data_IF_579943493118
#
_entry.id   IF_579943493118
#
_cell.length_a   1.000
_cell.length_b   1.000
_cell.length_c   1.000
_cell.angle_alpha   90.00
_cell.angle_beta   90.00
_cell.angle_gamma   90.00
#
_symmetry.space_group_name_H-M   'P 1'
#
loop_
_entity.id
_entity.type
_entity.pdbx_description
1 polymer ?
#
# COMPACT_ATOMS: atom_id res chain seq x y z
N UNK A 1 20.37 -7.18 20.83
CA UNK A 1 20.24 -6.25 19.68
C UNK A 1 18.75 -5.67 19.18
N UNK A 2 18.63 -4.73 19.21
CA UNK A 2 17.35 -4.12 18.70
C UNK A 2 17.09 -3.82 17.46
N UNK A 3 16.34 -4.31 16.84
CA UNK A 3 15.70 -4.56 15.47
C UNK A 3 15.24 -3.02 14.96
N UNK A 4 16.22 -2.78 13.95
CA UNK A 4 15.91 -1.28 13.41
C UNK A 4 14.44 -1.42 13.23
N UNK A 5 13.89 -0.40 13.70
CA UNK A 5 12.41 0.15 13.63
C UNK A 5 12.37 0.38 12.15
N UNK A 6 12.19 0.30 11.15
CA UNK A 6 11.60 0.64 9.94
C UNK A 6 10.03 1.20 9.66
N UNK A 7 9.31 1.98 9.52
CA UNK A 7 7.96 2.29 9.54
C UNK A 7 7.60 2.52 8.09
N UNK A 8 6.62 1.41 7.87
CA UNK A 8 5.99 1.37 6.68
C UNK A 8 4.46 1.47 6.34
N UNK A 9 4.19 2.04 4.99
CA UNK A 9 3.04 2.36 4.98
C UNK A 9 2.36 2.01 3.14
N UNK A 10 1.76 1.27 2.90
CA UNK A 10 1.31 1.04 2.10
C UNK A 10 -0.58 1.88 1.32
N UNK A 11 -0.80 2.60 0.29
CA UNK A 11 -1.98 2.71 -0.13
C UNK A 11 -2.58 2.56 -1.34
N UNK A 12 -3.84 2.44 -1.85
CA UNK A 12 -4.19 2.04 -3.05
C UNK A 12 -5.31 3.47 -3.22
N UNK A 13 -4.83 3.62 -4.57
CA UNK A 13 -5.30 5.08 -5.43
C UNK A 13 -6.00 4.88 -6.72
N UNK A 14 -7.49 5.64 -6.94
CA UNK A 14 -8.22 5.18 -8.30
C UNK A 14 -7.31 5.80 -9.61
N UNK A 15 -7.53 6.07 -10.63
CA UNK A 15 -6.86 6.57 -11.54
C UNK A 15 -7.23 8.11 -11.60
N UNK A 16 -7.82 8.65 -10.77
CA UNK A 16 -8.05 10.03 -10.40
C UNK A 16 -6.66 10.46 -9.11
N UNK A 17 -6.32 9.74 -8.08
CA UNK A 17 -5.41 10.04 -7.42
C UNK A 17 -6.11 10.17 -5.89
N UNK A 18 -7.50 9.41 -5.92
CA UNK A 18 -8.51 9.46 -4.96
C UNK A 18 -8.17 8.09 -4.47
N UNK A 19 -7.71 8.38 -2.99
CA UNK A 19 -7.42 7.27 -1.91
C UNK A 19 -8.64 5.72 -2.25
N UNK A 20 -8.55 4.82 -2.02
CA UNK A 20 -9.39 3.95 -1.63
C UNK A 20 -9.11 2.93 -0.93
N UNK A 21 -8.22 2.94 -0.34
CA UNK A 21 -8.34 1.89 0.97
C UNK A 21 -6.42 2.38 1.69
N UNK A 22 -5.94 2.33 2.46
CA UNK A 22 -4.93 2.25 3.37
C UNK A 22 -4.43 0.74 3.76
N UNK A 23 -3.71 -0.22 2.85
CA UNK A 23 -3.50 -1.62 3.56
C UNK A 23 -2.73 -1.91 4.34
N UNK A 24 -1.42 -0.66 5.01
CA UNK A 24 -0.52 -1.12 6.01
C UNK A 24 -0.21 0.20 6.41
N UNK A 25 -0.40 0.47 7.35
CA UNK A 25 0.02 1.81 8.14
C UNK A 25 1.13 1.13 9.87
N UNK A 26 2.36 2.27 9.84
CA UNK A 26 3.01 2.20 10.68
C UNK A 26 3.54 0.51 11.45
N UNK A 27 3.69 -0.69 10.46
CA UNK A 27 3.66 -1.66 10.87
C UNK A 27 5.52 -1.99 10.60
N UNK A 28 5.99 -2.00 11.94
CA UNK A 28 7.67 -2.61 12.29
C UNK A 28 7.65 -3.77 11.86
N UNK A 29 8.01 -3.39 10.78
CA UNK A 29 8.69 -4.89 9.77
C UNK A 29 10.18 -4.78 9.82
N UNK A 30 10.93 -5.76 10.07
CA UNK A 30 12.35 -5.89 10.25
C UNK A 30 12.57 -5.49 8.67
N UNK A 31 13.64 -6.60 7.70
CA UNK A 31 14.21 -6.37 6.54
C UNK A 31 13.01 -6.39 5.44
N UNK A 32 11.99 -7.50 5.91
CA UNK A 32 11.33 -7.70 4.86
C UNK A 32 9.58 -7.56 5.66
N UNK A 33 8.59 -7.34 4.37
CA UNK A 33 7.54 -6.89 4.11
C UNK A 33 6.25 -7.61 3.28
N UNK A 34 5.19 -8.09 3.67
CA UNK A 34 4.01 -8.16 2.44
C UNK A 34 2.98 -7.78 3.20
N UNK A 35 2.06 -7.10 1.91
CA UNK A 35 0.79 -6.59 2.25
C UNK A 35 -0.29 -7.21 0.81
N UNK A 36 -1.39 -7.50 1.30
CA UNK A 36 -2.10 -7.81 0.31
C UNK A 36 -3.54 -6.99 -0.24
N UNK A 37 -3.84 -6.40 -0.94
CA UNK A 37 -5.12 -5.52 -1.46
C UNK A 37 -6.31 -6.79 -1.92
N UNK A 38 -6.95 -6.70 -1.36
CA UNK A 38 -8.22 -7.80 -1.57
C UNK A 38 -8.59 -7.01 -2.48
N UNK A 39 -9.37 -5.95 -3.24
CA UNK A 39 -10.02 -5.57 -3.94
C UNK A 39 -11.01 -4.68 -3.45
N UNK A 40 -11.26 -4.03 -2.36
CA UNK A 40 -11.85 -3.62 -1.55
C UNK A 40 -11.63 -1.84 -1.31
N UNK A 41 -12.84 -1.42 -1.00
CA UNK A 41 -12.01 0.25 -0.57
C UNK A 41 -12.34 0.69 0.85
N UNK A 42 -12.32 1.74 1.87
CA UNK A 42 -12.43 1.43 3.03
C UNK A 42 -13.31 1.04 4.08
N UNK A 43 -14.89 1.11 2.86
CA UNK A 43 -16.04 0.54 3.82
C UNK A 43 -15.95 -0.89 3.77
N UNK A 44 -14.65 -1.43 3.06
CA UNK A 44 -15.07 -3.42 2.76
C UNK A 44 -15.94 -4.13 1.37
N UNK A 45 -16.35 -2.50 0.69
CA UNK A 45 -16.87 -2.83 -0.44
C UNK A 45 -16.25 -2.94 -1.71
N UNK A 46 -16.57 -3.97 -2.40
CA UNK A 46 -15.88 -3.94 -4.05
C UNK A 46 -15.23 -2.64 -4.39
N UNK A 47 -13.94 -2.84 -4.48
CA UNK A 47 -13.76 -1.79 -5.86
C UNK A 47 -14.10 -1.70 -6.71
N UNK A 48 -14.09 -0.81 -8.02
CA UNK A 48 -14.69 -0.80 -9.24
C UNK A 48 -13.62 -1.28 -10.17
N UNK A 49 -13.96 -1.74 -11.28
CA UNK A 49 -13.07 -2.23 -12.62
C UNK A 49 -12.25 -1.42 -12.90
N UNK A 50 -11.06 -1.61 -13.17
CA UNK A 50 -10.15 -0.19 -13.52
C UNK A 50 -8.61 -0.25 -13.32
N UNK A 51 -7.81 0.63 -13.21
CA UNK A 51 -6.74 0.88 -13.37
C UNK A 51 -6.25 1.87 -11.89
N UNK A 52 -5.61 1.20 -11.20
CA UNK A 52 -5.28 1.81 -9.50
C UNK A 52 -3.86 2.05 -9.72
N UNK A 53 -3.43 2.70 -8.38
CA UNK A 53 -2.05 2.91 -8.17
C UNK A 53 -1.63 2.18 -6.72
N UNK A 54 -0.54 1.57 -6.54
CA UNK A 54 -0.02 0.87 -5.25
C UNK A 54 0.88 2.52 -5.19
N UNK A 55 0.91 3.14 -3.93
CA UNK A 55 1.91 3.77 -3.30
C UNK A 55 2.51 3.14 -2.00
N UNK A 56 4.18 2.73 -2.03
CA UNK A 56 4.33 2.24 -0.76
C UNK A 56 5.59 3.37 -0.59
N UNK A 57 5.63 3.14 0.97
CA UNK A 57 6.49 4.22 1.42
C UNK A 57 7.20 3.74 2.40
N UNK A 58 9.22 3.64 2.56
CA UNK A 58 9.56 2.92 3.88
C UNK A 58 10.23 4.23 4.67
N UNK A 59 9.70 4.17 5.67
CA UNK A 59 10.74 5.48 6.72
C UNK A 59 11.73 4.83 7.30
N UNK A 60 13.01 5.25 7.28
CA UNK A 60 14.82 4.69 7.58
C UNK A 60 14.66 5.68 9.30
N UNK A 61 15.25 5.46 10.13
CA UNK A 61 15.40 6.32 11.46
C UNK A 61 16.54 7.15 11.06
N UNK A 62 17.67 7.52 9.92
CA UNK A 62 17.76 8.43 9.56
C UNK A 62 17.35 9.73 8.87
N UNK A 63 15.36 9.25 8.65
CA UNK A 63 14.65 10.43 7.63
C UNK A 63 14.75 10.00 6.57
N UNK A 64 15.90 8.87 5.96
CA UNK A 64 16.01 8.68 4.59
C UNK A 64 14.27 8.14 3.94
N UNK A 65 13.62 8.00 3.28
CA UNK A 65 12.43 7.87 2.72
C UNK A 65 12.55 6.98 1.25
N UNK A 66 12.36 5.81 1.29
CA UNK A 66 11.64 4.86 0.17
C UNK A 66 10.29 4.73 -0.48
N UNK A 67 10.21 5.46 -1.83
CA UNK A 67 8.65 5.58 -2.15
C UNK A 67 9.02 4.94 -3.69
N UNK A 68 8.06 3.78 -3.67
CA UNK A 68 7.48 2.90 -5.06
C UNK A 68 6.15 3.17 -5.41
N UNK A 69 6.10 3.27 -6.30
CA UNK A 69 4.70 3.16 -7.08
C UNK A 69 4.85 2.29 -8.24
N UNK A 70 3.47 1.91 -8.01
CA UNK A 70 2.89 0.24 -9.65
C UNK A 70 1.25 0.10 -9.78
N UNK A 71 1.26 0.77 -11.10
CA UNK A 71 0.44 0.30 -11.68
C UNK A 71 -0.26 -1.03 -11.25
N UNK A 72 -1.91 -0.98 -11.05
CA UNK A 72 -2.58 -2.68 -11.44
C UNK A 72 -3.82 -2.42 -11.87
N UNK A 73 -3.92 -3.70 -12.28
CA UNK A 73 -5.63 -3.31 -12.89
C UNK A 73 -6.65 -4.65 -12.33
N UNK A 74 -7.66 -3.96 -11.56
CA UNK A 74 -8.39 -4.63 -11.34
C UNK A 74 -9.68 -5.21 -12.43
N UNK A 75 -9.50 -6.47 -12.52
CA UNK A 75 -10.20 -7.43 -13.38
C UNK A 75 -11.53 -7.99 -12.84
N UNK A 76 -12.48 -7.82 -13.08
CA UNK A 76 -13.74 -9.15 -12.84
C UNK A 76 -13.39 -10.42 -13.50
N UNK A 77 -13.65 -11.40 -12.80
CA UNK A 77 -13.48 -12.89 -13.00
C UNK A 77 -14.99 -13.06 -13.60
N UNK A 78 -14.99 -13.40 -15.07
CA UNK A 78 -16.16 -14.08 -15.68
C UNK A 78 -16.15 -15.53 -15.47
#
# INVERSE_FOLDING_TARGET
SEKNKEKINASIYDKTGRLIKTVMTNKLLGTEGQFVWDGTNSNNQKAGIGIYLIHFEAFGENGHIITHKKSITLKTRF
#
